data_IF_923710363779
#
_entry.id   IF_923710363779
#
_cell.length_a   1.000
_cell.length_b   1.000
_cell.length_c   1.000
_cell.angle_alpha   90.00
_cell.angle_beta   90.00
_cell.angle_gamma   90.00
#
_symmetry.space_group_name_H-M   'P 1'
#
loop_
_entity.id
_entity.type
_entity.pdbx_description
1 polymer ?
#
# COMPACT_ATOMS: atom_id res chain seq x y z
N UNK A 1 -1.21 -19.72 -8.00
CA UNK A 1 -2.97 -19.41 -8.43
C UNK A 1 -3.80 -18.54 -7.34
N UNK A 2 -4.76 -17.80 -7.95
CA UNK A 2 -5.42 -16.73 -7.09
C UNK A 2 -6.15 -17.69 -6.33
N UNK A 3 -6.06 -17.42 -5.16
CA UNK A 3 -7.41 -17.92 -4.20
C UNK A 3 -8.41 -18.01 -3.78
N UNK A 4 -9.76 -18.80 -4.21
CA UNK A 4 -11.31 -18.17 -3.48
C UNK A 4 -11.48 -18.85 -2.00
N UNK A 5 -12.03 -18.97 -1.22
CA UNK A 5 -12.55 -18.64 0.17
C UNK A 5 -14.00 -19.27 0.65
N UNK A 6 -14.43 -20.37 0.69
CA UNK A 6 -15.87 -20.75 0.39
C UNK A 6 -16.41 -20.75 2.20
N UNK A 7 -16.91 -19.85 2.50
CA UNK A 7 -18.01 -19.96 3.80
C UNK A 7 -19.22 -20.62 3.39
N UNK A 8 -19.48 -21.69 4.25
CA UNK A 8 -20.94 -22.29 4.15
C UNK A 8 -21.18 -23.45 5.22
N UNK A 9 -22.21 -23.84 5.57
CA UNK A 9 -22.73 -24.38 6.45
C UNK A 9 -22.23 -26.23 6.17
N UNK A 10 -21.04 -26.18 6.76
CA UNK A 10 -20.03 -27.92 6.95
C UNK A 10 -21.19 -29.12 7.48
N UNK A 11 -21.08 -30.08 6.71
CA UNK A 11 -21.52 -31.28 7.08
C UNK A 11 -22.73 -31.69 7.00
N UNK A 12 -23.51 -30.76 6.19
CA UNK A 12 -24.89 -30.85 5.37
C UNK A 12 -24.54 -31.33 4.24
N UNK A 13 -25.30 -32.72 4.03
CA UNK A 13 -25.39 -33.56 2.84
C UNK A 13 -25.50 -32.71 1.26
N UNK A 14 -26.98 -31.57 1.45
CA UNK A 14 -27.43 -31.10 0.18
C UNK A 14 -26.37 -29.91 0.00
N UNK A 15 -25.84 -29.43 0.99
CA UNK A 15 -24.99 -27.83 0.79
C UNK A 15 -23.19 -28.64 0.72
N UNK A 16 -22.90 -29.66 0.98
CA UNK A 16 -21.93 -30.47 0.63
C UNK A 16 -22.22 -30.71 -0.95
N UNK A 17 -23.34 -31.48 -1.51
CA UNK A 17 -23.22 -31.76 -2.68
C UNK A 17 -23.10 -30.39 -3.67
N UNK A 18 -24.26 -29.38 -3.39
CA UNK A 18 -24.13 -27.85 -3.87
C UNK A 18 -22.73 -27.44 -4.16
N UNK A 19 -21.81 -27.41 -3.02
CA UNK A 19 -20.35 -26.87 -2.89
C UNK A 19 -19.56 -28.15 -3.93
N UNK A 20 -19.56 -29.08 -4.11
CA UNK A 20 -19.22 -30.14 -5.21
C UNK A 20 -19.07 -30.20 -6.35
N UNK A 21 -20.36 -30.24 -6.92
CA UNK A 21 -21.01 -30.17 -7.88
C UNK A 21 -21.31 -28.42 -8.67
N UNK A 22 -21.36 -27.51 -8.47
CA UNK A 22 -21.30 -25.82 -8.24
C UNK A 22 -20.59 -24.94 -7.89
N UNK A 23 -20.11 -24.45 -6.51
CA UNK A 23 -19.27 -23.96 -6.56
C UNK A 23 -18.12 -23.76 -6.96
N UNK A 24 -17.31 -25.35 -6.15
CA UNK A 24 -15.62 -25.32 -6.36
C UNK A 24 -15.63 -25.53 -7.81
N UNK A 25 -16.50 -26.51 -8.63
CA UNK A 25 -16.47 -26.35 -10.19
C UNK A 25 -16.44 -24.64 -10.76
N UNK A 26 -17.07 -23.95 -10.52
CA UNK A 26 -17.29 -22.54 -10.82
C UNK A 26 -16.10 -21.95 -10.41
N UNK A 27 -15.21 -21.92 -9.17
CA UNK A 27 -14.53 -21.30 -8.99
C UNK A 27 -13.28 -21.67 -9.47
N UNK A 28 -13.11 -23.19 -9.87
CA UNK A 28 -11.93 -23.61 -10.65
C UNK A 28 -11.86 -22.71 -12.26
N UNK A 29 -13.20 -22.98 -12.86
CA UNK A 29 -13.18 -22.44 -14.50
C UNK A 29 -13.07 -21.43 -14.34
N UNK A 30 -12.81 -20.96 -13.29
CA UNK A 30 -12.28 -19.02 -13.15
C UNK A 30 -10.88 -18.65 -12.82
N UNK A 31 -10.44 -19.61 -12.67
CA UNK A 31 -8.96 -19.67 -12.86
C UNK A 31 -8.45 -20.08 -10.72
N UNK A 32 -9.46 -19.83 -10.47
CA UNK A 32 -9.38 -20.00 -8.90
C UNK A 32 -8.82 -21.18 -8.05
N UNK A 33 -8.56 -20.99 -6.93
CA UNK A 33 -7.90 -22.09 -6.19
C UNK A 33 -8.75 -22.14 -4.82
N UNK A 34 -10.11 -23.10 -4.70
CA UNK A 34 -10.68 -23.03 -3.86
C UNK A 34 -10.78 -23.47 -2.44
N UNK A 35 -10.55 -22.97 -1.60
CA UNK A 35 -10.48 -23.26 -0.22
C UNK A 35 -11.74 -23.48 0.67
N UNK A 36 -11.87 -24.33 1.55
CA UNK A 36 -12.88 -24.57 2.75
C UNK A 36 -12.20 -25.07 3.71
N UNK A 37 -12.65 -24.52 4.91
CA UNK A 37 -11.37 -25.00 6.36
C UNK A 37 -11.79 -26.25 6.65
N UNK A 38 -12.62 -26.84 6.29
CA UNK A 38 -12.88 -28.38 7.00
C UNK A 38 -11.70 -29.54 5.94
N UNK A 39 -11.54 -28.66 5.05
CA UNK A 39 -10.91 -29.51 3.44
C UNK A 39 -9.19 -29.08 4.35
N UNK A 40 -9.10 -27.81 4.42
CA UNK A 40 -8.02 -27.37 3.76
C UNK A 40 -7.29 -26.59 5.09
N UNK A 41 -7.47 -27.12 6.20
CA UNK A 41 -6.79 -26.42 8.00
C UNK A 41 -5.63 -27.05 7.82
N UNK A 42 -4.78 -26.21 8.46
CA UNK A 42 -3.59 -26.96 8.69
C UNK A 42 -2.73 -27.29 10.21
N UNK A 43 -3.92 -28.00 10.69
CA UNK A 43 -3.95 -28.00 12.28
C UNK A 43 -4.04 -27.02 13.43
N UNK A 44 -3.78 -25.46 13.06
CA UNK A 44 -3.87 -24.88 13.90
C UNK A 44 -5.31 -24.03 14.68
N UNK A 45 -5.66 -23.18 15.19
CA UNK A 45 -6.42 -22.54 15.60
C UNK A 45 -7.35 -22.40 14.33
N UNK A 46 -8.62 -22.94 14.50
CA UNK A 46 -9.35 -22.83 13.27
C UNK A 46 -9.74 -21.02 13.34
N UNK A 47 -10.08 -20.75 14.06
CA UNK A 47 -10.66 -19.26 13.58
C UNK A 47 -9.68 -18.52 12.94
N UNK A 48 -7.64 -18.64 13.40
CA UNK A 48 -6.76 -18.07 12.52
C UNK A 48 -6.62 -18.25 11.38
N UNK A 49 -6.82 -19.56 11.27
CA UNK A 49 -6.72 -19.96 9.78
C UNK A 49 -8.21 -19.73 8.74
N UNK A 50 -9.37 -19.68 9.37
CA UNK A 50 -10.63 -18.75 8.39
C UNK A 50 -10.61 -17.43 8.25
N UNK A 51 -9.83 -16.25 8.94
CA UNK A 51 -9.03 -15.19 9.23
C UNK A 51 -8.20 -15.14 8.09
N UNK A 52 -7.32 -15.71 8.20
CA UNK A 52 -6.21 -15.58 7.11
C UNK A 52 -6.50 -15.95 5.74
N UNK A 53 -8.08 -17.18 5.71
CA UNK A 53 -8.43 -17.56 4.07
C UNK A 53 -9.27 -16.14 3.59
N UNK A 54 -9.70 -15.78 4.53
CA UNK A 54 -10.59 -14.50 4.12
C UNK A 54 -9.79 -13.40 3.48
N UNK A 55 -8.69 -12.59 4.43
CA UNK A 55 -7.96 -12.02 4.19
C UNK A 55 -7.05 -12.63 2.50
N UNK A 56 -6.27 -13.91 2.59
CA UNK A 56 -6.11 -13.65 1.55
C UNK A 56 -6.74 -14.62 0.30
N UNK A 57 -7.97 -14.42 0.52
CA UNK A 57 -8.59 -14.95 -0.85
C UNK A 57 -9.09 -13.57 -1.75
N UNK A 58 -8.91 -13.86 -3.26
CA UNK A 58 -9.52 -12.48 -4.04
C UNK A 58 -10.89 -12.71 -4.26
N UNK A 59 -11.48 -14.05 -4.39
CA UNK A 59 -13.22 -14.54 -4.44
C UNK A 59 -12.97 -15.16 -2.83
N UNK A 60 -14.59 -14.54 -2.25
CA UNK A 60 -15.59 -15.39 -1.25
C UNK A 60 -16.41 -15.14 -1.58
N UNK A 61 -16.94 -16.91 -1.85
CA UNK A 61 -18.42 -17.57 -2.04
C UNK A 61 -18.91 -17.39 -0.49
N UNK A 62 -19.95 -17.03 -0.11
CA UNK A 62 -20.82 -17.53 1.37
C UNK A 62 -21.89 -17.53 1.35
N UNK A 63 -22.58 -18.84 0.81
CA UNK A 63 -23.85 -19.20 1.65
C UNK A 63 -24.40 -19.51 2.72
N UNK A 64 -25.60 -18.66 2.49
CA UNK A 64 -26.07 -18.43 4.41
C UNK A 64 -27.67 -19.37 4.11
N UNK A 65 -27.45 -20.50 3.71
CA UNK A 65 -28.32 -21.33 3.94
C UNK A 65 -28.53 -22.07 5.37
N UNK A 66 -29.92 -22.18 5.73
CA UNK A 66 -30.05 -22.81 7.46
C UNK A 66 -29.57 -21.62 8.17
N UNK A 67 -29.07 -20.31 7.84
CA UNK A 67 -28.85 -19.61 8.89
C UNK A 67 -28.02 -19.46 10.07
N UNK A 68 -27.17 -20.41 9.43
CA UNK A 68 -26.04 -20.95 10.10
C UNK A 68 -24.93 -19.27 10.96
N UNK A 69 -25.27 -19.27 12.27
CA UNK A 69 -24.23 -18.07 12.79
C UNK A 69 -23.06 -17.75 12.50
N UNK A 70 -22.03 -19.21 12.29
CA UNK A 70 -20.83 -18.76 11.97
C UNK A 70 -20.43 -17.98 10.41
N UNK A 71 -20.97 -18.65 9.43
CA UNK A 71 -21.46 -18.11 8.04
C UNK A 71 -21.46 -16.21 8.23
N UNK A 72 -22.64 -16.41 9.02
CA UNK A 72 -22.81 -14.98 9.02
C UNK A 72 -21.68 -14.06 9.83
N UNK A 73 -20.96 -14.76 11.29
CA UNK A 73 -20.05 -14.25 11.35
C UNK A 73 -18.74 -13.67 10.87
N UNK A 74 -18.14 -14.57 9.63
CA UNK A 74 -17.55 -15.08 8.75
C UNK A 74 -17.84 -14.01 7.39
N UNK A 75 -19.29 -13.62 7.31
CA UNK A 75 -19.78 -12.89 6.12
C UNK A 75 -18.95 -11.31 6.76
N UNK A 76 -19.78 -11.26 8.18
CA UNK A 76 -19.69 -9.58 8.72
C UNK A 76 -18.11 -9.43 8.99
N UNK A 77 -17.23 -10.25 9.20
CA UNK A 77 -15.66 -10.25 9.15
C UNK A 77 -14.98 -9.68 7.79
N UNK A 78 -15.93 -10.62 6.79
CA UNK A 78 -15.28 -10.14 5.22
C UNK A 78 -15.61 -8.59 5.02
N UNK A 79 -16.89 -8.69 5.14
CA UNK A 79 -16.91 -7.51 5.12
C UNK A 79 -16.42 -5.88 5.70
N UNK A 80 -16.19 -6.30 7.25
CA UNK A 80 -15.37 -5.53 7.87
C UNK A 80 -13.63 -5.00 7.56
N UNK A 81 -13.49 -6.40 6.89
CA UNK A 81 -11.92 -5.78 6.39
C UNK A 81 -12.11 -5.16 5.12
N UNK A 82 -13.11 -4.61 4.57
CA UNK A 82 -13.08 -4.24 3.30
C UNK A 82 -13.26 -5.62 2.17
N UNK A 83 -13.33 -6.05 2.22
CA UNK A 83 -13.23 -7.58 1.20
C UNK A 83 -14.82 -7.31 0.55
N UNK A 84 -15.87 -6.62 0.68
CA UNK A 84 -17.01 -6.77 0.10
C UNK A 84 -16.84 -6.82 -1.12
N UNK A 85 -16.29 -6.32 -1.96
CA UNK A 85 -15.96 -6.52 -3.65
C UNK A 85 -15.84 -7.77 -3.74
N UNK A 86 -15.12 -8.69 -2.99
CA UNK A 86 -15.17 -9.70 -3.24
C UNK A 86 -15.32 -10.62 -2.98
N UNK A 87 -17.19 -10.59 -2.46
CA UNK A 87 -17.59 -11.63 -1.80
C UNK A 87 -18.57 -11.63 -2.74
N UNK A 88 -19.45 -12.87 -2.75
CA UNK A 88 -20.63 -13.23 -3.54
C UNK A 88 -21.45 -13.89 -2.68
N UNK A 89 -22.80 -13.30 -2.08
CA UNK A 89 -23.96 -14.21 -1.56
C UNK A 89 -24.44 -14.82 -2.03
N UNK A 90 -25.05 -16.39 -1.58
CA UNK A 90 -25.47 -17.62 -2.22
C UNK A 90 -26.54 -17.78 -1.00
N UNK A 91 -27.42 -17.87 -1.35
CA UNK A 91 -28.51 -19.03 -0.60
C UNK A 91 -29.53 -19.67 -0.97
N UNK A 92 -30.07 -20.92 -0.43
CA UNK A 92 -31.16 -21.88 -1.16
C UNK A 92 -32.58 -20.82 -1.61
N UNK A 93 -33.36 -21.15 -2.87
CA UNK A 93 -34.41 -20.16 -2.95
C UNK A 93 -34.97 -20.12 -1.90
N UNK A 94 -35.39 -20.75 -1.62
CA UNK A 94 -36.65 -21.25 -0.11
C UNK A 94 -36.34 -19.82 1.09
N UNK A 95 -35.37 -19.44 0.81
CA UNK A 95 -34.91 -18.11 1.72
C UNK A 95 -34.84 -16.53 1.58
N UNK A 96 -35.60 -16.84 0.27
CA UNK A 96 -35.59 -15.40 -0.10
C UNK A 96 -36.98 -15.17 -0.24
N UNK A 97 -37.10 -14.06 1.17
CA UNK A 97 -38.54 -13.94 1.28
C UNK A 97 -39.26 -13.31 0.55
N UNK A 98 -39.21 -12.62 -0.72
CA UNK A 98 -39.71 -11.98 -1.90
C UNK A 98 -39.78 -13.16 -2.95
N UNK A 99 -39.29 -14.41 -2.55
CA UNK A 99 -39.79 -15.70 -3.94
C UNK A 99 -41.55 -15.68 -2.74
N UNK A 100 -42.20 -16.13 -4.51
CA UNK A 100 -43.63 -16.32 -4.23
C UNK A 100 -44.25 -17.42 -3.68
N UNK A 101 -42.56 -18.66 -3.81
CA UNK A 101 -43.02 -19.76 -2.70
C UNK A 101 -42.17 -19.60 -1.66
N UNK A 102 -42.04 -18.70 -1.00
CA UNK A 102 -41.47 -18.52 0.30
C UNK A 102 -42.56 -18.77 1.53
N UNK A 103 -42.63 -19.72 2.29
CA UNK A 103 -43.49 -20.26 3.39
C UNK A 103 -43.60 -19.10 4.36
N UNK A 104 -45.14 -18.69 4.99
CA UNK A 104 -44.49 -17.36 6.41
C UNK A 104 -44.18 -18.49 7.13
N UNK A 105 -42.88 -18.12 7.80
CA UNK A 105 -42.41 -18.30 9.39
C UNK A 105 -41.32 -19.95 8.75
N UNK A 106 -41.09 -19.80 7.12
CA UNK A 106 -39.85 -20.71 6.58
C UNK A 106 -38.39 -20.19 7.08
N UNK A 107 -37.45 -20.69 6.60
CA UNK A 107 -36.00 -20.50 6.82
C UNK A 107 -35.88 -18.68 5.74
N UNK A 108 -35.27 -17.98 6.71
CA UNK A 108 -34.98 -16.73 5.53
C UNK A 108 -33.08 -16.59 5.77
N UNK A 109 -32.90 -15.58 4.58
CA UNK A 109 -32.05 -14.27 5.06
C UNK A 109 -32.49 -13.61 5.70
N UNK A 110 -31.78 -12.94 6.99
CA UNK A 110 -31.84 -12.31 8.18
C UNK A 110 -31.86 -10.84 7.75
N UNK A 111 -32.42 -9.89 8.13
CA UNK A 111 -32.81 -8.29 7.39
C UNK A 111 -31.15 -7.96 7.56
N UNK A 112 -30.46 -8.04 8.28
CA UNK A 112 -29.24 -7.51 7.89
C UNK A 112 -28.26 -8.00 6.33
N UNK A 113 -28.66 -8.33 6.02
CA UNK A 113 -28.08 -9.22 4.58
C UNK A 113 -29.20 -9.46 3.71
N UNK A 114 -30.47 -9.54 4.11
CA UNK A 114 -31.59 -9.59 3.10
C UNK A 114 -32.00 -8.50 1.64
N UNK A 115 -30.83 -7.33 2.06
CA UNK A 115 -30.98 -6.02 1.38
C UNK A 115 -29.35 -6.53 0.16
N UNK A 116 -29.10 -7.52 0.58
CA UNK A 116 -27.32 -7.23 -0.35
C UNK A 116 -28.30 -8.32 -1.61
N UNK A 117 -27.35 -8.17 -2.88
CA UNK A 117 -27.47 -8.88 -3.91
C UNK A 117 -26.64 -10.45 -3.61
N UNK A 118 -28.24 -11.36 -3.38
CA UNK A 118 -27.76 -12.35 -3.30
C UNK A 118 -27.96 -13.69 -4.26
N UNK A 119 -27.38 -14.35 -4.72
CA UNK A 119 -27.75 -15.60 -5.65
C UNK A 119 -28.54 -16.84 -5.00
N UNK A 120 -29.52 -17.00 -5.62
CA UNK A 120 -30.43 -18.05 -5.02
C UNK A 120 -30.04 -19.43 -6.21
N UNK A 121 -29.76 -20.04 -5.05
CA UNK A 121 -30.11 -21.78 -5.94
C UNK A 121 -31.21 -22.60 -5.45
N UNK A 122 -31.59 -23.37 -5.98
CA UNK A 122 -32.21 -24.52 -6.06
C UNK A 122 -31.85 -26.07 -6.61
N UNK A 123 -31.87 -27.11 -5.31
CA UNK A 123 -31.57 -28.38 -5.67
C UNK A 123 -31.43 -29.04 -6.87
N UNK A 124 -32.34 -28.48 -7.73
CA UNK A 124 -32.93 -29.26 -9.16
C UNK A 124 -32.48 -28.42 -10.49
N UNK A 125 -31.70 -27.27 -9.97
CA UNK A 125 -31.33 -26.71 -11.02
C UNK A 125 -30.10 -25.81 -10.78
N UNK A 126 -28.99 -26.96 -10.41
CA UNK A 126 -27.82 -26.26 -9.69
C UNK A 126 -26.76 -26.06 -10.80
N UNK A 127 -26.84 -26.75 -12.29
CA UNK A 127 -26.26 -26.29 -13.04
C UNK A 127 -26.11 -25.03 -13.61
N UNK A 128 -27.57 -24.98 -13.72
CA UNK A 128 -27.95 -23.13 -13.65
C UNK A 128 -27.07 -22.59 -12.93
N UNK A 129 -27.71 -22.48 -11.48
CA UNK A 129 -26.71 -21.71 -10.60
C UNK A 129 -25.08 -22.21 -10.45
N UNK A 130 -24.64 -22.81 -11.23
CA UNK A 130 -22.42 -22.83 -11.26
C UNK A 130 -23.09 -21.90 -12.33
N UNK A 131 -23.41 -21.76 -13.52
CA UNK A 131 -23.03 -21.15 -14.94
C UNK A 131 -23.23 -19.23 -14.20
N UNK A 132 -24.40 -19.22 -13.74
CA UNK A 132 -24.61 -17.75 -12.87
C UNK A 132 -23.42 -16.88 -12.32
N UNK A 133 -23.38 -18.08 -10.84
CA UNK A 133 -22.13 -17.52 -10.70
C UNK A 133 -20.77 -17.66 -11.12
N UNK A 134 -20.53 -18.58 -11.93
CA UNK A 134 -19.29 -18.38 -12.76
C UNK A 134 -19.25 -16.93 -13.54
N UNK A 135 -20.60 -16.83 -14.08
CA UNK A 135 -20.89 -14.93 -14.55
C UNK A 135 -20.34 -14.20 -13.54
N UNK A 136 -20.78 -13.92 -12.02
CA UNK A 136 -21.03 -13.22 -11.31
C UNK A 136 -19.22 -13.24 -10.54
N UNK A 137 -18.35 -14.56 -10.45
CA UNK A 137 -17.28 -13.99 -10.42
C UNK A 137 -16.14 -13.59 -11.67
N UNK A 138 -16.16 -14.13 -12.73
CA UNK A 138 -15.78 -13.52 -13.91
C UNK A 138 -16.19 -11.22 -13.76
N UNK A 139 -17.36 -11.04 -13.72
CA UNK A 139 -17.29 -9.58 -13.39
C UNK A 139 -16.91 -9.39 -11.75
N UNK A 140 -16.76 -9.60 -10.71
CA UNK A 140 -16.19 -9.37 -9.59
C UNK A 140 -14.62 -9.26 -10.06
N UNK A 141 -14.25 -10.71 -10.78
CA UNK A 141 -12.79 -10.43 -11.10
C UNK A 141 -12.39 -9.47 -12.04
N UNK A 142 -13.09 -8.91 -13.22
CA UNK A 142 -13.15 -8.22 -14.03
C UNK A 142 -12.94 -6.48 -13.37
N UNK A 143 -13.90 -6.75 -12.53
CA UNK A 143 -14.08 -5.13 -11.00
C UNK A 143 -13.04 -5.35 -10.36
N UNK A 144 -12.52 -6.41 -9.89
CA UNK A 144 -11.39 -6.18 -9.02
C UNK A 144 -10.22 -5.84 -9.99
N UNK A 145 -9.83 -6.42 -11.05
CA UNK A 145 -9.28 -6.17 -11.83
C UNK A 145 -8.98 -4.76 -12.71
N UNK A 146 -10.19 -4.45 -12.75
CA UNK A 146 -10.22 -2.74 -13.22
C UNK A 146 -9.71 -1.76 -11.60
N UNK A 147 -10.02 -2.32 -10.96
CA UNK A 147 -9.73 -1.56 -9.57
C UNK A 147 -8.49 -1.53 -9.55
N UNK A 148 -7.73 -2.14 -10.55
CA UNK A 148 -6.14 -1.78 -10.26
C UNK A 148 -5.71 -0.77 -11.17
N UNK A 149 -6.70 -0.26 -11.89
CA UNK A 149 -6.90 0.96 -12.56
C UNK A 149 -7.52 2.42 -12.18
N UNK A 150 -8.04 2.21 -10.77
CA UNK A 150 -9.09 3.43 -10.62
C UNK A 150 -9.36 3.37 -9.30
N UNK A 151 -7.99 2.68 -8.22
CA UNK A 151 -8.41 3.09 -7.24
C UNK A 151 -7.89 4.77 -6.67
N UNK A 152 -9.36 5.11 -6.02
CA UNK A 152 -9.00 6.40 -5.06
C UNK A 152 -7.41 6.35 -4.52
N UNK A 153 -6.65 7.08 -5.03
CA UNK A 153 -5.28 7.35 -4.70
C UNK A 153 -5.30 7.00 -3.24
N UNK A 154 -4.34 6.11 -2.66
CA UNK A 154 -3.62 6.11 -1.71
C UNK A 154 -3.63 7.46 -1.06
N UNK A 155 -3.42 8.14 -1.95
CA UNK A 155 -3.05 9.68 -1.65
C UNK A 155 -4.26 10.42 -1.89
N UNK A 156 -4.78 11.23 -0.54
CA UNK A 156 -5.40 12.35 -0.17
C UNK A 156 -4.63 13.63 -1.03
N UNK A 157 -5.09 13.68 -2.45
CA UNK A 157 -4.27 14.82 -3.25
C UNK A 157 -5.06 16.06 -2.88
N UNK A 158 -6.06 16.40 -2.31
CA UNK A 158 -6.53 17.61 -1.48
C UNK A 158 -5.63 18.23 -0.34
N UNK A 159 -4.93 17.23 0.24
CA UNK A 159 -4.21 17.60 1.57
C UNK A 159 -2.56 17.49 0.38
N UNK A 160 -2.06 16.47 -0.32
CA UNK A 160 -0.89 16.34 -1.01
C UNK A 160 -0.87 17.82 -1.84
N UNK A 161 -1.44 17.99 -2.96
CA UNK A 161 -1.28 18.59 -3.75
C UNK A 161 -1.13 20.26 -3.46
N UNK A 162 -1.72 20.89 -2.27
CA UNK A 162 -1.13 21.99 -1.81
C UNK A 162 0.00 22.08 -1.52
N UNK A 163 0.61 21.12 -0.62
CA UNK A 163 1.60 21.23 -0.11
C UNK A 163 2.99 21.22 -1.33
N UNK A 164 2.50 20.67 -2.37
CA UNK A 164 3.21 20.30 -3.50
C UNK A 164 3.36 21.63 -4.77
N UNK A 165 2.36 22.19 -4.28
CA UNK A 165 2.35 23.53 -5.23
C UNK A 165 3.30 24.73 -4.48
N UNK A 166 2.96 24.30 -3.27
CA UNK A 166 4.05 25.26 -2.24
C UNK A 166 5.75 25.12 -2.31
N UNK A 167 5.67 24.05 -2.09
CA UNK A 167 7.20 23.47 -2.16
C UNK A 167 8.09 23.74 -3.26
N UNK A 168 7.43 23.14 -4.54
CA UNK A 168 7.44 23.17 -6.08
C UNK A 168 7.45 25.34 -6.42
N UNK A 169 6.92 26.22 -5.94
CA UNK A 169 6.88 27.45 -6.24
C UNK A 169 8.61 27.95 -5.32
N UNK A 170 8.38 27.54 -4.39
CA UNK A 170 9.76 28.09 -3.81
C UNK A 170 11.01 27.55 -3.80
N UNK A 171 11.15 26.16 -4.07
CA UNK A 171 12.61 25.76 -4.68
C UNK A 171 12.81 25.82 -5.58
N UNK A 172 11.88 26.63 -6.53
CA UNK A 172 12.18 27.04 -7.84
C UNK A 172 12.90 28.61 -7.87
N UNK A 173 12.82 29.51 -6.57
CA UNK A 173 13.56 30.25 -6.26
C UNK A 173 14.77 30.53 -5.97
N UNK A 174 15.29 29.03 -5.22
CA UNK A 174 16.03 29.02 -4.92
C UNK A 174 17.84 28.53 -5.88
N UNK A 175 17.48 28.74 -7.37
CA UNK A 175 18.57 28.46 -8.52
C UNK A 175 18.41 26.93 -8.52
N UNK A 176 17.81 26.02 -7.86
CA UNK A 176 18.13 24.61 -7.66
C UNK A 176 17.19 24.30 -9.14
N UNK A 177 17.39 23.17 -10.08
CA UNK A 177 16.53 22.58 -10.76
C UNK A 177 16.07 21.45 -10.04
N UNK A 178 16.86 20.63 -9.39
CA UNK A 178 16.54 19.37 -8.86
C UNK A 178 16.18 19.03 -7.46
N UNK A 179 15.28 18.34 -7.59
CA UNK A 179 14.91 17.95 -6.32
C UNK A 179 14.44 16.34 -6.36
N UNK A 180 14.09 15.90 -4.82
CA UNK A 180 13.73 14.79 -4.08
C UNK A 180 12.73 15.06 -3.67
N UNK A 181 11.48 14.42 -4.07
CA UNK A 181 9.77 14.54 -3.25
C UNK A 181 9.73 12.77 -2.30
N UNK A 182 9.13 13.11 -1.09
CA UNK A 182 9.05 11.87 -0.38
C UNK A 182 7.45 11.90 -0.05
N UNK A 183 7.17 10.96 -0.11
CA UNK A 183 5.65 10.89 0.36
C UNK A 183 5.40 9.21 1.09
N UNK A 184 4.78 9.48 2.58
CA UNK A 184 4.23 8.20 2.89
C UNK A 184 2.66 8.27 3.44
N UNK A 185 1.90 7.21 3.28
CA UNK A 185 0.62 7.23 3.95
C UNK A 185 0.24 5.68 4.23
N UNK A 186 -0.44 5.24 5.15
CA UNK A 186 -0.92 4.55 5.52
C UNK A 186 -2.43 4.00 5.25
N UNK A 187 -2.28 2.72 4.33
CA UNK A 187 -3.80 2.05 3.67
C UNK A 187 -4.74 2.09 5.10
N UNK A 188 -4.11 1.47 6.05
CA UNK A 188 -5.38 0.73 7.06
C UNK A 188 -5.20 1.88 8.80
N UNK A 189 -5.60 1.82 9.41
CA UNK A 189 -5.21 2.26 10.67
C UNK A 189 -4.24 4.03 10.87
N UNK A 190 -4.53 4.36 10.20
CA UNK A 190 -4.20 5.71 10.30
C UNK A 190 -4.10 6.55 11.71
N UNK A 191 -3.30 6.88 12.57
CA UNK A 191 -3.17 7.60 13.97
C UNK A 191 -4.06 9.12 13.34
N UNK A 192 -4.02 8.98 14.87
CA UNK A 192 -4.69 10.98 15.06
C UNK A 192 -3.83 11.20 16.48
N UNK A 193 -2.72 12.08 15.71
CA UNK A 193 -2.37 12.86 16.60
C UNK A 193 -2.23 14.24 17.02
N UNK A 194 -1.60 14.72 17.93
CA UNK A 194 -1.89 16.02 18.09
C UNK A 194 -0.63 17.14 17.55
N UNK A 195 -0.74 18.05 17.21
CA UNK A 195 0.29 18.97 16.86
C UNK A 195 1.90 18.85 17.30
N UNK A 196 1.56 18.56 18.65
CA UNK A 196 2.65 18.75 19.30
C UNK A 196 3.86 16.44 20.04
N UNK A 197 2.53 15.80 19.15
CA UNK A 197 2.81 14.83 19.07
C UNK A 197 3.66 14.35 18.14
N UNK A 198 3.14 15.01 16.77
CA UNK A 198 3.70 15.06 15.54
C UNK A 198 5.08 15.67 15.83
N UNK A 199 5.38 16.70 16.43
CA UNK A 199 6.81 17.74 16.42
C UNK A 199 7.80 16.79 17.03
N UNK A 200 7.17 15.85 18.59
CA UNK A 200 8.08 14.95 18.67
C UNK A 200 8.22 13.80 18.35
N UNK A 201 7.44 13.75 17.54
CA UNK A 201 7.79 11.93 16.42
C UNK A 201 8.69 12.53 15.93
N UNK A 202 8.27 13.60 14.85
CA UNK A 202 9.25 14.02 13.56
C UNK A 202 10.39 14.20 14.08
N UNK A 203 10.91 14.75 15.52
CA UNK A 203 11.75 15.03 15.90
C UNK A 203 12.82 13.91 16.05
N UNK A 204 12.08 12.72 16.93
CA UNK A 204 12.57 11.59 17.49
C UNK A 204 12.95 10.70 16.08
N UNK A 205 12.31 10.56 15.15
CA UNK A 205 12.41 10.07 13.52
C UNK A 205 13.71 10.26 12.67
N UNK A 206 14.38 11.70 13.34
CA UNK A 206 15.78 12.12 12.27
C UNK A 206 16.89 11.33 12.49
N UNK A 207 17.55 10.79 11.00
CA UNK A 207 18.60 10.05 10.99
C UNK A 207 19.88 11.01 10.38
N UNK A 208 20.72 11.39 11.81
CA UNK A 208 21.33 12.68 11.24
C UNK A 208 22.62 11.66 10.86
N UNK A 209 22.92 11.26 9.96
CA UNK A 209 24.13 10.51 9.19
C UNK A 209 24.50 10.98 7.53
N UNK A 210 24.09 12.16 6.95
CA UNK A 210 24.37 12.58 6.03
C UNK A 210 23.79 13.89 5.19
N UNK A 211 24.24 15.33 5.88
CA UNK A 211 23.80 16.22 5.65
C UNK A 211 22.38 16.57 6.78
N UNK A 212 21.67 17.69 5.72
CA UNK A 212 20.14 17.53 6.90
C UNK A 212 19.52 16.29 6.49
N UNK A 213 19.35 15.92 7.48
CA UNK A 213 18.06 14.59 7.80
C UNK A 213 16.87 15.05 6.67
N UNK A 214 16.49 13.60 5.97
CA UNK A 214 15.02 13.61 5.58
C UNK A 214 13.95 14.08 7.35
N UNK A 215 13.28 14.77 7.39
CA UNK A 215 12.36 15.96 7.80
C UNK A 215 13.23 16.38 9.18
N UNK A 216 13.86 17.08 8.75
CA UNK A 216 15.08 18.44 9.45
C UNK A 216 14.19 19.15 10.20
N UNK A 217 13.99 18.96 11.91
CA UNK A 217 12.98 19.49 13.07
C UNK A 217 14.46 20.85 13.60
N UNK A 218 14.04 21.78 13.36
CA UNK A 218 14.67 22.88 14.23
C UNK A 218 13.99 23.43 15.49
N UNK A 219 14.69 23.07 16.80
CA UNK A 219 14.21 23.63 17.65
C UNK A 219 14.64 25.00 18.45
N UNK A 220 15.34 25.23 18.05
CA UNK A 220 15.97 26.75 18.65
C UNK A 220 16.04 27.97 17.33
N UNK A 221 15.83 27.72 16.31
CA UNK A 221 15.75 28.52 15.61
C UNK A 221 14.28 29.15 14.98
N UNK A 222 13.87 29.81 15.30
CA UNK A 222 12.67 30.76 15.37
C UNK A 222 12.40 30.39 13.81
N UNK A 223 12.89 30.93 12.72
CA UNK A 223 13.32 31.20 11.76
C UNK A 223 12.32 29.79 10.75
N UNK A 224 13.54 28.67 11.68
CA UNK A 224 13.20 27.11 11.13
C UNK A 224 12.22 26.09 11.50
N UNK A 225 11.77 26.64 12.99
CA UNK A 225 10.96 25.77 13.40
C UNK A 225 9.29 25.29 13.13
N UNK A 226 9.15 23.73 13.22
CA UNK A 226 8.10 23.34 12.20
C UNK A 226 6.88 24.02 13.10
N UNK A 227 6.13 24.53 12.11
CA UNK A 227 5.21 25.71 12.83
C UNK A 227 3.41 24.73 12.55
N UNK A 228 2.74 24.93 13.80
CA UNK A 228 1.32 23.75 13.37
C UNK A 228 0.27 24.56 12.35
N UNK A 229 -0.29 23.62 11.93
CA UNK A 229 -1.57 24.04 11.08
C UNK A 229 -2.74 23.57 11.76
N UNK A 230 -3.91 23.92 11.33
CA UNK A 230 -5.16 23.15 11.25
C UNK A 230 -5.31 21.82 11.44
N UNK A 231 -4.40 21.38 10.46
CA UNK A 231 -4.56 19.71 10.73
C UNK A 231 -3.14 18.83 10.12
N UNK A 232 -2.08 19.86 11.04
CA UNK A 232 -0.23 19.21 11.36
C UNK A 232 0.13 19.89 11.54
N UNK A 233 1.83 19.58 10.83
CA UNK A 233 2.70 20.19 11.26
C UNK A 233 3.21 20.84 9.55
N UNK A 234 4.41 22.01 9.72
CA UNK A 234 4.50 22.14 8.40
C UNK A 234 5.89 23.00 8.95
N UNK A 235 7.15 22.46 8.10
CA UNK A 235 8.61 22.86 7.77
C UNK A 235 8.80 23.50 6.43
N UNK A 236 9.57 24.61 6.61
CA UNK A 236 9.95 24.97 5.42
C UNK A 236 11.46 25.57 5.81
N UNK A 237 12.49 25.10 5.01
CA UNK A 237 14.14 25.63 5.34
C UNK A 237 14.28 25.81 3.90
N UNK A 238 14.36 26.99 3.70
CA UNK A 238 15.21 27.90 2.15
C UNK A 238 15.94 28.65 2.53
N UNK A 239 17.30 28.21 1.91
CA UNK A 239 18.86 28.88 2.09
C UNK A 239 18.77 29.28 0.27
N UNK A 240 20.04 29.95 0.65
CA UNK A 240 20.40 30.44 -1.08
C UNK A 240 20.89 29.38 -1.60
N UNK A 241 21.53 28.16 -0.89
CA UNK A 241 22.01 26.92 -1.74
C UNK A 241 21.10 25.66 -1.26
N UNK A 242 20.16 25.88 -0.37
CA UNK A 242 19.39 24.40 -0.58
C UNK A 242 18.30 24.66 0.17
N UNK A 243 16.98 23.50 -0.17
CA UNK A 243 15.62 23.92 -0.11
C UNK A 243 15.27 23.03 0.45
N UNK A 244 14.60 22.51 1.63
CA UNK A 244 14.03 21.46 2.29
C UNK A 244 12.39 22.22 2.69
N UNK A 245 11.38 21.53 2.09
CA UNK A 245 9.94 21.62 2.45
C UNK A 245 9.20 20.04 3.26
N UNK A 246 8.81 20.13 4.75
CA UNK A 246 8.01 18.98 4.79
C UNK A 246 6.85 19.21 5.35
N UNK A 247 5.65 18.65 5.20
CA UNK A 247 4.75 18.35 6.29
C UNK A 247 3.82 16.87 6.54
N UNK A 248 3.64 17.17 8.16
CA UNK A 248 3.15 15.80 8.90
C UNK A 248 1.60 15.97 9.16
N UNK A 249 0.81 15.45 8.51
CA UNK A 249 -0.66 15.54 9.18
C UNK A 249 -0.74 15.03 10.46
N UNK A 250 -2.16 15.00 11.28
CA UNK A 250 -2.83 14.54 12.34
C UNK A 250 -2.87 13.19 11.99
N UNK A 251 -2.98 12.66 11.05
CA UNK A 251 -3.49 10.95 10.26
C UNK A 251 -2.45 10.32 10.10
N UNK A 252 -0.59 11.10 9.96
CA UNK A 252 0.28 10.48 10.03
C UNK A 252 0.95 9.96 7.79
N UNK A 253 -0.23 11.00 7.45
CA UNK A 253 0.43 11.78 6.03
C UNK A 253 1.26 12.11 5.88
N UNK A 254 2.35 11.98 5.53
CA UNK A 254 3.86 12.54 5.03
C UNK A 254 4.17 12.87 4.19
N UNK A 255 4.06 14.32 3.46
CA UNK A 255 5.12 14.99 2.73
C UNK A 255 6.75 15.79 2.70
N UNK A 256 7.20 15.46 2.10
CA UNK A 256 8.87 16.05 1.47
C UNK A 256 9.04 16.60 0.15
N UNK A 257 9.36 17.77 0.42
CA UNK A 257 10.32 18.27 -1.18
C UNK A 257 11.74 18.24 -0.78
N UNK A 258 12.59 18.06 -1.43
CA UNK A 258 13.88 18.74 -0.76
C UNK A 258 14.65 19.07 -2.49
N UNK A 259 15.48 20.17 -2.33
CA UNK A 259 16.81 20.13 -3.49
C UNK A 259 17.72 19.02 -3.29
N UNK A 260 18.27 19.15 -4.97
CA UNK A 260 19.37 17.59 -5.38
C UNK A 260 20.73 18.34 -4.56
N UNK A 261 21.08 17.80 -3.70
CA UNK A 261 22.68 18.13 -2.99
C UNK A 261 23.67 18.15 -4.27
N UNK A 262 23.43 17.64 -5.08
CA UNK A 262 24.48 17.70 -6.37
C UNK A 262 24.15 18.73 -7.13
N UNK A 263 23.49 19.73 -7.02
CA UNK A 263 22.86 21.16 -7.36
C UNK A 263 24.10 21.83 -6.34
N UNK A 264 24.25 21.79 -5.36
CA UNK A 264 25.65 22.32 -4.72
C UNK A 264 27.01 21.81 -4.86
N UNK A 265 27.33 20.54 -5.53
CA UNK A 265 28.40 20.10 -5.65
C UNK A 265 29.08 19.94 -6.79
N UNK A 266 28.10 19.14 -7.82
CA UNK A 266 28.23 19.34 -9.19
C UNK A 266 27.12 19.33 -10.00
N UNK A 267 27.02 20.88 -10.13
CA UNK A 267 25.71 21.10 -11.32
C UNK A 267 25.58 20.21 -12.43
N UNK A 268 23.98 19.95 -12.84
CA UNK A 268 24.19 19.11 -14.01
C UNK A 268 24.77 17.82 -13.67
N UNK A 269 25.04 17.77 -12.47
CA UNK A 269 24.77 15.90 -12.11
C UNK A 269 24.18 14.63 -11.35
N UNK A 270 23.29 14.25 -11.43
CA UNK A 270 22.64 13.03 -10.31
C UNK A 270 23.67 11.62 -9.64
N UNK A 271 23.77 11.41 -8.58
CA UNK A 271 24.84 10.84 -7.59
C UNK A 271 23.94 9.48 -7.70
N UNK A 272 24.07 8.68 -8.15
CA UNK A 272 23.40 7.30 -8.14
C UNK A 272 23.48 6.65 -6.76
N UNK A 273 24.67 6.69 -5.87
CA UNK A 273 25.73 6.34 -4.63
C UNK A 273 24.52 7.34 -3.42
N UNK A 274 25.03 8.58 -3.54
CA UNK A 274 23.70 9.64 -2.75
C UNK A 274 22.54 9.09 -3.03
N UNK A 275 21.43 9.02 -4.18
CA UNK A 275 20.31 8.59 -4.25
C UNK A 275 19.42 7.19 -3.58
N UNK A 276 20.58 6.28 -3.45
CA UNK A 276 21.02 5.04 -2.52
C UNK A 276 20.47 5.26 -1.41
N UNK A 277 21.35 6.68 -0.67
CA UNK A 277 21.30 6.77 0.43
C UNK A 277 20.44 7.42 0.86
N UNK A 278 19.93 8.28 0.16
CA UNK A 278 18.52 8.96 0.48
C UNK A 278 17.27 8.63 0.03
N UNK A 279 17.18 7.36 -0.84
CA UNK A 279 16.17 6.48 -0.47
C UNK A 279 16.10 5.50 0.63
N UNK A 280 17.49 5.20 1.15
CA UNK A 280 17.43 4.37 2.36
C UNK A 280 17.25 5.17 3.39
N UNK A 281 17.34 6.02 3.99
CA UNK A 281 17.17 7.47 4.98
C UNK A 281 16.01 7.39 4.87
N UNK A 282 15.15 7.66 3.54
CA UNK A 282 13.55 8.11 3.55
C UNK A 282 12.97 6.60 4.21
N UNK A 283 13.07 5.62 3.91
CA UNK A 283 12.65 4.21 4.17
C UNK A 283 12.80 4.12 5.60
N UNK A 284 14.26 4.14 6.06
CA UNK A 284 14.39 4.32 7.48
C UNK A 284 13.38 4.73 8.49
N UNK A 285 13.46 5.98 8.21
CA UNK A 285 12.57 7.41 8.74
C UNK A 285 11.60 7.42 8.58
N UNK A 286 10.92 6.26 7.62
CA UNK A 286 9.23 5.93 7.65
C UNK A 286 9.25 5.06 8.94
N UNK A 287 10.27 4.62 8.96
CA UNK A 287 9.97 3.01 10.18
C UNK A 287 10.04 3.83 11.44
N UNK A 288 10.99 4.90 11.63
CA UNK A 288 11.37 5.62 13.24
C UNK A 288 9.83 6.51 13.21
N UNK A 289 9.46 7.32 12.45
CA UNK A 289 8.56 8.32 12.69
C UNK A 289 7.04 7.13 12.72
N UNK A 290 7.02 6.25 12.15
CA UNK A 290 5.32 5.42 12.36
C UNK A 290 6.03 4.32 13.62
N UNK A 291 6.61 4.27 13.99
CA UNK A 291 7.14 4.08 15.20
C UNK A 291 6.87 5.01 16.43
N UNK A 292 6.78 5.79 16.56
CA UNK A 292 7.07 6.88 17.25
C UNK A 292 5.51 7.31 17.39
N UNK A 293 4.86 7.66 16.29
CA UNK A 293 3.30 7.41 16.03
C UNK A 293 2.63 6.34 16.46
N UNK A 294 3.10 5.23 17.31
CA UNK A 294 2.62 4.28 18.17
C UNK A 294 1.68 3.33 16.60
N UNK A 295 2.13 2.90 15.62
CA UNK A 295 1.65 2.65 14.37
C UNK A 295 2.21 1.39 14.49
N UNK A 296 0.82 0.22 14.23
CA UNK A 296 1.56 -1.50 14.37
C UNK A 296 2.48 -1.89 13.05
N UNK A 297 3.53 -2.61 13.65
CA UNK A 297 4.16 -2.81 12.72
C UNK A 297 3.92 -3.91 11.49
N UNK A 298 2.80 -4.16 11.45
CA UNK A 298 1.74 -4.66 10.18
C UNK A 298 1.35 -4.29 9.87
N UNK A 299 0.94 -2.94 9.81
CA UNK A 299 0.52 -1.95 9.33
C UNK A 299 0.89 -1.61 7.83
N UNK A 300 0.52 -1.91 6.70
CA UNK A 300 0.98 -1.68 5.31
C UNK A 300 1.01 0.18 5.20
N UNK A 301 2.20 0.66 4.56
CA UNK A 301 2.60 1.98 4.30
C UNK A 301 3.07 2.00 2.70
N UNK A 302 2.19 2.73 2.25
CA UNK A 302 2.53 3.38 0.87
C UNK A 302 3.39 4.72 0.86
N UNK A 303 4.05 4.18 0.12
CA UNK A 303 5.75 5.11 -0.12
C UNK A 303 5.95 5.49 -1.61
N UNK A 304 6.09 7.01 -1.72
CA UNK A 304 6.06 7.39 -3.28
C UNK A 304 7.37 8.30 -3.23
N UNK A 305 8.17 8.27 -4.15
CA UNK A 305 9.29 9.05 -3.90
C UNK A 305 9.27 9.45 -5.79
N UNK A 306 9.29 10.97 -6.01
CA UNK A 306 9.48 11.83 -7.42
C UNK A 306 10.93 12.36 -7.33
N UNK A 307 11.51 12.08 -8.24
CA UNK A 307 12.83 12.74 -8.66
C UNK A 307 12.93 13.47 -9.94
N UNK A 308 13.04 14.94 -10.03
CA UNK A 308 12.79 16.06 -10.88
C UNK A 308 14.28 16.59 -10.93
N UNK A 309 13.40 17.71 -12.26
CA UNK A 309 14.53 18.68 -12.81
C UNK A 309 16.06 17.84 -13.32
N UNK A 310 15.44 15.97 -13.83
CA UNK A 310 16.64 15.23 -14.41
C UNK A 310 16.97 15.65 -15.74
N UNK A 311 16.21 16.50 -16.74
CA UNK A 311 16.75 16.80 -18.15
C UNK A 311 18.00 17.24 -18.43
N UNK A 312 18.57 16.83 -18.96
CA UNK A 312 19.88 16.68 -19.05
C UNK A 312 20.92 16.31 -18.02
N UNK A 313 20.77 16.09 -17.21
CA UNK A 313 21.56 16.04 -16.19
C UNK A 313 22.40 14.51 -16.62
N UNK A 314 23.67 13.88 -16.07
CA UNK A 314 24.43 12.94 -16.28
C UNK A 314 24.72 12.59 -14.89
N UNK A 315 24.29 11.02 -14.95
CA UNK A 315 24.72 9.88 -14.04
C UNK A 315 26.03 9.95 -13.63
N UNK A 316 26.41 10.50 -12.16
CA UNK A 316 27.71 10.07 -11.85
C UNK A 316 27.38 8.81 -10.34
N UNK A 317 28.45 9.31 -9.61
CA UNK A 317 28.75 9.02 -8.38
C UNK A 317 29.74 10.06 -7.34
N UNK A 318 28.95 10.02 -5.79
CA UNK A 318 29.75 11.00 -4.81
C UNK A 318 31.32 10.43 -4.41
N UNK A 319 30.82 8.80 -4.04
CA UNK A 319 32.43 8.21 -4.22
C UNK A 319 33.76 8.69 -5.22
N UNK A 320 34.53 8.45 -5.13
CA UNK A 320 35.74 8.78 -5.90
C UNK A 320 35.92 7.03 -6.52
N UNK A 321 35.95 6.29 -5.83
CA UNK A 321 35.84 4.55 -6.12
C UNK A 321 35.15 4.06 -7.29
N UNK A 322 33.55 4.72 -7.42
CA UNK A 322 32.71 4.81 -8.17
C UNK A 322 32.50 5.69 -9.13
N UNK A 323 33.33 6.14 -9.60
CA UNK A 323 32.83 6.88 -10.85
C UNK A 323 32.58 6.43 -12.21
N UNK A 324 32.02 6.50 -13.06
CA UNK A 324 31.77 6.07 -14.12
C UNK A 324 32.58 6.07 -15.25
N UNK A 325 33.20 5.80 -16.48
CA UNK A 325 33.74 5.81 -17.29
C UNK A 325 32.59 5.86 -18.50
N UNK A 326 31.57 5.58 -18.38
CA UNK A 326 30.33 6.41 -19.61
C UNK A 326 29.43 7.69 -18.50
N UNK A 327 29.08 8.90 -19.47
CA UNK A 327 28.50 9.67 -18.54
C UNK A 327 27.07 9.61 -19.51
N UNK A 328 25.89 8.51 -18.86
CA UNK A 328 24.59 8.65 -18.93
C UNK A 328 24.05 9.55 -18.54
N UNK A 329 23.18 10.62 -19.63
CA UNK A 329 22.29 11.18 -19.86
C UNK A 329 20.89 10.88 -20.55
N UNK A 330 19.65 11.81 -19.30
CA UNK A 330 18.29 11.39 -19.82
C UNK A 330 17.58 12.94 -20.99
N UNK A 331 16.98 12.30 -20.95
CA UNK A 331 15.75 13.32 -21.76
C UNK A 331 14.15 13.34 -20.86
N UNK A 332 14.65 12.41 -20.03
CA UNK A 332 13.45 12.37 -18.94
C UNK A 332 13.52 13.39 -18.07
N UNK A 333 12.40 14.26 -17.33
CA UNK A 333 12.38 15.68 -16.25
C UNK A 333 12.32 15.12 -15.06
N UNK A 334 11.42 13.91 -14.96
CA UNK A 334 11.04 13.41 -13.86
C UNK A 334 10.66 11.60 -13.77
N UNK A 335 11.11 11.50 -12.92
CA UNK A 335 10.60 9.99 -12.28
C UNK A 335 9.88 9.55 -11.54
N UNK A 336 9.03 9.17 -11.16
CA UNK A 336 8.18 8.56 -9.95
C UNK A 336 8.44 7.29 -9.65
N UNK A 337 8.50 6.19 -8.44
CA UNK A 337 8.31 5.10 -8.18
C UNK A 337 7.28 4.91 -7.12
N UNK A 338 6.37 3.89 -6.41
CA UNK A 338 6.11 3.85 -5.23
C UNK A 338 6.06 2.54 -5.12
N UNK A 339 5.81 1.99 -3.39
CA UNK A 339 6.07 0.68 -2.94
C UNK A 339 5.04 1.05 -2.18
N UNK A 340 4.03 -0.53 -1.76
CA UNK A 340 3.45 -0.74 -0.79
C UNK A 340 3.78 -1.82 0.31
N UNK A 341 4.14 -1.83 1.24
CA UNK A 341 5.05 -3.00 2.33
C UNK A 341 4.90 -2.66 3.29
N UNK A 342 4.47 -3.69 4.28
CA UNK A 342 4.28 -3.68 5.88
C UNK A 342 5.05 -3.39 6.59
N UNK A 343 5.24 -2.37 7.31
CA UNK A 343 6.43 -1.37 8.09
C UNK A 343 7.47 -2.62 8.47
N UNK A 344 7.25 -3.29 9.10
CA UNK A 344 8.02 -4.51 9.54
C UNK A 344 8.83 -5.18 8.54
N UNK A 345 8.58 -4.91 7.13
CA UNK A 345 9.33 -5.88 6.42
C UNK A 345 10.26 -4.93 5.43
N UNK A 346 9.97 -3.53 6.00
CA UNK A 346 11.13 -2.42 5.26
C UNK A 346 12.57 -3.11 5.97
N UNK A 347 13.10 -2.84 7.02
CA UNK A 347 14.32 -3.37 7.39
C UNK A 347 14.74 -4.90 6.40
N UNK A 348 13.73 -5.44 7.12
CA UNK A 348 14.05 -7.18 6.81
C UNK A 348 14.45 -7.25 4.82
N UNK A 349 13.97 -6.34 3.84
CA UNK A 349 14.15 -5.86 2.42
C UNK A 349 14.67 -4.86 2.42
N UNK A 350 15.02 -4.55 3.30
CA UNK A 350 15.90 -3.44 2.89
C UNK A 350 16.02 -2.65 1.22
N UNK A 351 17.25 -3.60 1.17
CA UNK A 351 18.09 -3.68 -0.44
C UNK A 351 17.33 -3.82 -1.28
N UNK A 352 16.46 -4.70 -1.25
CA UNK A 352 15.12 -4.95 -2.50
C UNK A 352 14.37 -4.02 -2.36
N UNK A 353 13.88 -3.40 -1.55
CA UNK A 353 12.94 -1.77 -1.42
C UNK A 353 13.81 -0.30 -2.23
N UNK A 354 14.91 -0.15 -1.97
CA UNK A 354 15.93 0.69 -2.10
C UNK A 354 16.12 0.21 -3.91
N UNK A 355 16.60 -0.93 -4.08
CA UNK A 355 16.27 -1.55 -5.67
C UNK A 355 15.27 -1.26 -6.39
N UNK A 356 13.79 -1.68 -6.01
CA UNK A 356 12.78 -1.15 -6.55
C UNK A 356 12.76 0.40 -7.10
N UNK A 357 12.44 0.68 -5.78
CA UNK A 357 12.64 2.95 -5.90
C UNK A 357 13.62 3.32 -6.78
N UNK A 358 14.71 2.95 -6.87
CA UNK A 358 15.81 3.56 -7.64
C UNK A 358 15.80 2.77 -8.99
N UNK A 359 15.22 1.66 -9.63
CA UNK A 359 15.05 1.10 -10.70
C UNK A 359 15.07 2.30 -11.51
N UNK A 360 13.74 2.65 -11.72
CA UNK A 360 13.26 3.85 -12.99
C UNK A 360 13.99 4.81 -12.78
N UNK A 361 14.90 5.00 -11.63
CA UNK A 361 15.62 6.30 -11.77
C UNK A 361 16.39 6.13 -12.31
N UNK A 362 17.10 4.75 -12.38
CA UNK A 362 18.63 4.82 -13.35
C UNK A 362 18.28 4.05 -14.84
N UNK A 363 17.35 3.84 -14.78
CA UNK A 363 17.21 3.54 -16.04
C UNK A 363 17.00 4.07 -16.96
N UNK A 364 16.33 5.70 -16.71
CA UNK A 364 16.07 6.80 -17.50
C UNK A 364 17.59 7.20 -17.90
N UNK A 365 18.47 6.94 -17.11
CA UNK A 365 20.14 7.03 -17.90
C UNK A 365 20.76 6.35 -18.60
N UNK A 366 20.10 5.79 -19.63
CA UNK A 366 20.88 5.30 -20.76
C UNK A 366 20.77 3.70 -20.24
N UNK A 367 19.52 3.20 -20.05
CA UNK A 367 19.59 1.93 -19.57
C UNK A 367 20.69 2.06 -18.51
N UNK A 368 20.96 2.68 -17.43
CA UNK A 368 22.11 2.62 -16.87
C UNK A 368 21.45 0.96 -15.33
N UNK A 369 22.33 -0.06 -14.81
CA UNK A 369 21.94 -0.71 -14.29
C UNK A 369 22.54 -0.65 -13.79
N UNK A 370 22.66 -0.91 -12.19
CA UNK A 370 23.58 -0.95 -10.98
C UNK A 370 23.44 -2.25 -10.94
N UNK A 371 24.59 -3.01 -10.21
CA UNK A 371 24.61 -4.26 -9.93
C UNK A 371 24.08 -4.65 -8.05
N UNK A 372 23.80 -5.69 -7.87
CA UNK A 372 23.04 -5.52 -6.47
C UNK A 372 24.78 -5.37 -5.24
N UNK A 373 25.47 -5.78 -5.39
CA UNK A 373 26.70 -5.51 -4.42
C UNK A 373 26.51 -4.34 -4.10
N UNK A 374 26.59 -3.31 -5.30
CA UNK A 374 26.92 -2.03 -5.22
C UNK A 374 25.90 -1.66 -4.54
N UNK A 375 24.56 -2.01 -4.57
CA UNK A 375 23.27 -1.62 -3.73
C UNK A 375 23.59 -1.75 -1.95
N UNK A 376 24.12 -3.25 -2.16
CA UNK A 376 24.88 -3.66 -0.65
C UNK A 376 25.85 -2.76 0.09
N UNK A 377 26.81 -3.07 -0.93
CA UNK A 377 28.04 -1.90 -0.48
C UNK A 377 27.19 -0.28 0.02
N UNK A 378 27.11 0.29 -0.71
CA UNK A 378 25.97 1.43 0.18
C UNK A 378 25.13 1.49 0.92
N UNK A 379 24.59 0.97 0.83
CA UNK A 379 22.92 0.36 1.97
C UNK A 379 24.02 0.53 3.86
N UNK A 380 25.37 -0.54 3.68
CA UNK A 380 25.63 -0.83 4.77
C UNK A 380 26.61 -0.08 5.28
N UNK A 381 26.93 0.86 4.26
CA UNK A 381 27.66 1.85 4.76
C UNK A 381 27.42 3.02 5.33
N UNK A 382 25.99 3.19 4.91
CA UNK A 382 25.00 4.33 5.65
C UNK A 382 24.68 3.62 6.50
N UNK A 383 23.89 2.43 7.37
CA UNK A 383 23.52 1.75 8.52
C UNK A 383 24.81 1.89 9.75
N UNK A 384 26.01 1.66 9.58
CA UNK A 384 27.14 1.58 10.02
C UNK A 384 27.24 3.40 10.80
N UNK A 385 26.79 3.68 10.16
CA UNK A 385 26.53 5.67 10.15
C UNK A 385 25.08 6.09 10.92
N UNK A 386 24.52 5.30 11.30
CA UNK A 386 23.13 5.55 12.06
C UNK A 386 22.96 4.69 13.14
N UNK A 387 23.85 3.24 13.12
CA UNK A 387 23.82 2.34 14.65
C UNK A 387 24.99 3.30 15.50
#
# INVERSE_FOLDING_TARGET
MSQAFIIMQIGNPELDHVCEAAIVPALKACGLDPKRVDKHNKGGLLKSEIIAFIEGSDIIVADLTNERPNCYLEVGYTMGVKKFENLILTAREDHNQDNPKHKPGGPKVHFDLSGYDILFWDPKHVDEFRKELEKRIKRRQASIGQVVAGTPSAWDKDWLDPHRIVAMRDIEKTRKKGFMEVQFTLLNSKPNKTQQELFEAAQKAEIRAFGWPIGIVFNNDEKYRPRPTVDGIVCEVAEEKSYDYWALRFNGDFYLLKSLLEDKRQPGSIFFDTRIVRVTEALLYCVRLYSQLGVLNTTVVTIGIRHGGLRDRILSAAAPGRLLRSKPSTAENEVYSEISVPLMRIESNLVGLVKDLTRQLFMVFNFFKLEEKAYVDVINKFIEKVT
#
